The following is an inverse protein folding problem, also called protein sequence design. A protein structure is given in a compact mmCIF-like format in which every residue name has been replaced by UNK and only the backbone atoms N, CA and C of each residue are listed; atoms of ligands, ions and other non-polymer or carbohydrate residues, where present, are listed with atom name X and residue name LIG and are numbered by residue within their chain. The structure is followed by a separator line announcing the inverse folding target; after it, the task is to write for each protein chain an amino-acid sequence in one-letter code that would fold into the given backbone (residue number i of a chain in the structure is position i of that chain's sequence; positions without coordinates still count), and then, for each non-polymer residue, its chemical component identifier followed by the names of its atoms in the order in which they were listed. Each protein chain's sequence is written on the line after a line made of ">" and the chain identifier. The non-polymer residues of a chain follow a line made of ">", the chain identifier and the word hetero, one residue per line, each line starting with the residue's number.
data_IF_884834654986
#
_entry.id   IF_884834654986
#
_cell.length_a   1.000
_cell.length_b   1.000
_cell.length_c   1.000
_cell.angle_alpha   90.00
_cell.angle_beta   90.00
_cell.angle_gamma   90.00
#
_symmetry.space_group_name_H-M   'P 1'
#
loop_
_entity.id
_entity.type
_entity.pdbx_description
1 polymer ?
#
# COMPACT_ATOMS: atom_id res chain seq x y z
N UNK A 1 2.02 23.93 3.88
CA UNK A 1 2.08 22.95 5.68
C UNK A 1 2.12 21.60 5.02
N UNK A 2 0.75 20.53 4.28
CA UNK A 2 1.05 19.42 4.38
C UNK A 2 2.68 18.98 3.46
N UNK A 3 2.67 19.81 2.55
CA UNK A 3 4.29 19.27 1.73
C UNK A 3 5.54 19.29 2.99
N UNK A 4 5.48 20.07 3.68
CA UNK A 4 6.28 19.94 4.25
C UNK A 4 6.71 19.34 5.44
N UNK A 5 5.43 18.77 6.04
CA UNK A 5 5.31 17.40 6.82
C UNK A 5 5.66 16.06 5.96
N UNK A 6 5.31 15.86 4.65
CA UNK A 6 6.05 14.69 3.84
C UNK A 6 7.46 15.13 3.53
N UNK A 7 7.85 16.51 3.39
CA UNK A 7 9.65 16.13 3.20
C UNK A 7 10.22 15.66 4.59
N UNK A 8 9.62 16.29 5.92
CA UNK A 8 10.47 15.54 7.10
C UNK A 8 10.15 14.37 7.27
N UNK A 9 9.53 13.76 7.01
CA UNK A 9 8.84 11.73 7.25
C UNK A 9 9.50 11.28 5.62
N UNK A 10 9.87 11.87 4.36
CA UNK A 10 10.32 11.30 3.21
C UNK A 10 11.91 11.60 3.51
N UNK A 11 12.52 12.34 4.22
CA UNK A 11 14.27 12.60 4.59
C UNK A 11 14.53 11.52 5.40
N UNK A 12 13.89 10.42 5.90
CA UNK A 12 13.87 9.95 7.40
C UNK A 12 13.73 8.31 7.11
N UNK A 13 14.52 7.36 7.54
CA UNK A 13 14.57 6.22 7.01
C UNK A 13 13.09 5.58 8.16
N UNK A 14 13.03 6.65 9.10
CA UNK A 14 12.42 5.67 10.59
C UNK A 14 10.68 6.22 9.55
N UNK A 15 10.61 7.96 9.21
CA UNK A 15 9.39 8.38 8.21
C UNK A 15 9.41 7.35 7.40
N UNK A 16 9.88 6.83 6.25
CA UNK A 16 9.64 6.17 5.29
C UNK A 16 9.32 4.22 6.03
N UNK A 17 9.85 3.91 7.02
CA UNK A 17 9.20 2.52 7.17
C UNK A 17 7.48 2.97 8.21
N UNK A 18 7.27 3.29 8.60
CA UNK A 18 5.69 3.91 9.27
C UNK A 18 4.76 4.38 7.69
N UNK A 19 5.31 5.00 6.90
CA UNK A 19 4.25 5.08 6.22
C UNK A 19 4.28 3.85 5.02
N UNK A 20 5.14 3.19 5.21
CA UNK A 20 5.59 1.81 4.33
C UNK A 20 4.69 0.77 5.42
N UNK A 21 4.41 0.82 6.21
CA UNK A 21 3.41 -0.04 7.21
C UNK A 21 1.90 0.32 7.30
N UNK A 22 2.04 1.54 7.20
CA UNK A 22 0.43 2.20 7.28
C UNK A 22 -0.40 2.04 5.46
N UNK A 23 0.35 2.20 4.94
CA UNK A 23 0.13 1.65 3.33
C UNK A 23 -0.19 0.23 3.51
N UNK A 24 0.62 -0.19 3.57
CA UNK A 24 0.42 -2.63 3.51
C UNK A 24 -1.09 -2.20 4.21
N UNK A 25 -1.20 -1.96 5.56
CA UNK A 25 -2.08 -2.36 6.59
C UNK A 25 -3.77 -1.64 6.01
N UNK A 26 -3.27 -0.29 5.62
CA UNK A 26 -4.65 0.51 4.56
C UNK A 26 -5.20 -0.47 3.53
N UNK A 27 -4.21 -0.41 2.96
CA UNK A 27 -4.57 -1.30 1.11
C UNK A 27 -4.97 -2.70 1.67
N UNK A 28 -4.14 -3.52 2.49
CA UNK A 28 -4.58 -4.74 2.64
C UNK A 28 -5.90 -4.60 2.58
N UNK A 29 -6.77 -3.68 4.10
CA UNK A 29 -7.84 -3.82 4.82
C UNK A 29 -8.89 -3.34 3.55
N UNK A 30 -8.41 -2.80 2.38
CA UNK A 30 -9.57 -2.20 1.09
C UNK A 30 -9.75 -3.45 0.16
N UNK A 31 -8.52 -4.10 -0.20
CA UNK A 31 -8.60 -5.50 -0.95
C UNK A 31 -9.72 -6.21 -0.42
N UNK A 32 -9.55 -6.46 1.30
CA UNK A 32 -10.30 -7.79 1.87
C UNK A 32 -11.95 -6.92 1.88
N UNK A 33 -12.43 -5.61 1.82
CA UNK A 33 -13.10 -5.52 1.83
C UNK A 33 -13.94 -5.17 -0.01
N UNK A 34 -13.45 -4.88 -0.82
CA UNK A 34 -13.45 -5.05 -2.47
C UNK A 34 -13.32 -6.77 -2.79
N UNK A 35 -12.53 -7.29 -2.22
CA UNK A 35 -13.05 -8.90 -2.08
C UNK A 35 -14.26 -9.55 -1.66
N UNK A 36 -14.43 -8.84 -1.22
CA UNK A 36 -15.89 -8.89 -0.11
C UNK A 36 -17.07 -8.50 -0.66
N UNK A 37 -17.05 -7.22 -1.70
CA UNK A 37 -18.16 -6.91 -2.18
C UNK A 37 -17.90 -7.72 -3.91
N UNK A 38 -17.10 -7.96 -4.17
CA UNK A 38 -17.14 -9.22 -5.37
C UNK A 38 -17.41 -10.42 -5.39
N UNK A 39 -17.21 -10.95 -3.92
CA UNK A 39 -17.83 -12.44 -3.96
C UNK A 39 -19.25 -12.32 -3.26
N UNK A 40 -19.43 -10.98 -2.67
CA UNK A 40 -21.24 -11.31 -2.82
C UNK A 40 -22.02 -10.29 -3.84
N UNK A 41 -21.18 -10.48 -4.99
CA UNK A 41 -22.15 -9.91 -6.24
C UNK A 41 -22.59 -8.55 -6.01
N UNK A 42 -21.84 -7.68 -5.72
CA UNK A 42 -22.34 -6.43 -5.69
C UNK A 42 -21.68 -5.40 -6.67
N UNK A 43 -20.57 -5.89 -7.00
CA UNK A 43 -20.25 -5.02 -8.29
C UNK A 43 -20.80 -6.13 -9.42
N UNK A 44 -21.25 -5.33 -10.84
CA UNK A 44 -21.78 -6.11 -11.69
C UNK A 44 -20.58 -5.92 -12.82
N UNK A 45 -19.67 -5.21 -12.64
CA UNK A 45 -18.67 -5.04 -13.71
C UNK A 45 -16.92 -5.65 -12.93
N UNK A 46 -17.17 -6.70 -13.24
CA UNK A 46 -15.67 -7.91 -12.97
C UNK A 46 -14.63 -7.24 -13.12
N UNK A 47 -14.28 -6.94 -14.67
CA UNK A 47 -13.25 -6.04 -15.02
C UNK A 47 -13.07 -4.67 -14.15
N UNK A 48 -13.86 -4.22 -13.78
CA UNK A 48 -13.40 -2.63 -12.86
C UNK A 48 -12.94 -3.33 -11.57
N UNK A 49 -13.95 -4.08 -11.02
CA UNK A 49 -13.28 -4.91 -9.55
C UNK A 49 -12.10 -6.01 -9.49
N UNK A 50 -11.63 -6.52 -10.88
CA UNK A 50 -10.72 -7.12 -10.83
C UNK A 50 -9.27 -6.26 -10.99
N UNK A 51 -9.67 -5.11 -12.11
CA UNK A 51 -8.52 -4.14 -12.01
C UNK A 51 -8.13 -3.41 -10.46
N UNK A 52 -9.18 -2.31 -9.90
CA UNK A 52 -9.30 -1.92 -8.58
C UNK A 52 -8.53 -2.80 -7.77
N UNK A 53 -8.72 -4.22 -7.58
CA UNK A 53 -7.70 -5.18 -7.06
C UNK A 53 -6.47 -5.28 -7.33
N UNK A 54 -6.19 -5.27 -8.23
CA UNK A 54 -4.61 -5.46 -9.11
C UNK A 54 -4.02 -4.53 -8.60
N UNK A 55 -4.50 -2.88 -8.65
CA UNK A 55 -3.84 -1.75 -8.60
C UNK A 55 -3.55 -2.06 -6.87
N UNK A 56 -4.53 -2.52 -5.88
CA UNK A 56 -3.98 -2.71 -4.79
C UNK A 56 -2.95 -3.32 -4.33
N UNK A 57 -2.83 -4.73 -4.97
CA UNK A 57 -2.02 -5.45 -4.91
C UNK A 57 -0.77 -5.27 -4.73
N UNK A 58 -0.47 -4.35 -6.04
CA UNK A 58 0.90 -3.44 -6.60
C UNK A 58 1.15 -2.53 -5.15
N UNK A 59 -0.03 -1.86 -4.77
CA UNK A 59 0.49 -0.64 -4.11
C UNK A 59 1.04 -1.13 -2.71
N UNK A 60 0.50 -2.46 -2.36
CA UNK A 60 0.98 -3.22 -1.24
C UNK A 60 2.49 -4.08 -1.55
N UNK A 61 2.21 -4.53 -2.29
CA UNK A 61 4.00 -5.27 -2.96
C UNK A 61 5.01 -4.10 -2.97
N UNK A 62 4.45 -2.66 -3.98
CA UNK A 62 5.99 -1.83 -3.25
C UNK A 62 6.04 -1.34 -2.12
N UNK A 63 4.97 -1.25 -1.13
CA UNK A 63 5.30 -1.01 0.21
C UNK A 63 5.94 -2.04 0.64
N UNK A 64 6.13 -3.34 0.80
CA UNK A 64 6.97 -4.39 1.14
C UNK A 64 8.25 -3.82 0.43
N UNK A 65 8.46 -3.57 -0.70
CA UNK A 65 9.79 -3.78 -1.40
C UNK A 65 10.44 -2.20 -0.88
N UNK A 66 9.68 -1.80 -0.49
CA UNK A 66 10.20 -0.10 0.38
C UNK A 66 10.96 -0.48 1.73
N UNK A 67 9.80 -1.61 2.50
CA UNK A 67 10.33 -1.70 3.45
C UNK A 67 11.35 -2.87 3.57
N UNK A 68 11.71 -3.90 2.71
CA UNK A 68 12.38 -4.82 2.20
C UNK A 68 13.89 -4.16 2.06
N UNK A 69 13.67 -3.04 0.97
CA UNK A 69 15.10 -2.10 0.49
C UNK A 69 15.75 -1.55 1.83
N UNK A 70 14.49 -1.06 2.51
CA UNK A 70 15.37 -0.41 3.83
C UNK A 70 15.71 -1.24 4.74
N UNK A 71 15.82 -2.51 5.49
CA UNK A 71 15.66 -3.73 6.07
C UNK A 71 16.85 -4.96 5.33
N UNK A 72 16.90 -4.63 4.07
CA UNK A 72 17.81 -5.33 3.03
C UNK A 72 18.86 -4.62 2.39
N UNK A 73 18.95 -3.21 2.65
CA UNK A 73 19.78 -2.34 1.97
C UNK A 73 21.25 -1.94 3.29
N UNK A 74 21.39 -2.80 4.43
CA UNK A 74 22.52 -2.59 4.92
C UNK A 74 23.46 -3.48 5.15
N UNK A 75 24.33 -2.85 3.54
CA UNK A 75 25.11 -4.11 3.61
C UNK A 75 26.39 -3.44 3.11
N UNK A 76 26.78 -2.66 4.22
CA UNK A 76 27.90 -2.29 4.61
C UNK A 76 28.75 -3.13 5.56
#
# INVERSE_FOLDING_TARGET
>A
MVGAIINVFVGSTAGMMAISMLAIGIFSAYMLYDLKQILDGGETNYISATLALYLDIFNVFQSLLALLGIFGGERD
#
